data_IF_530014215064
#
_entry.id   IF_530014215064
#
_cell.length_a   1.000
_cell.length_b   1.000
_cell.length_c   1.000
_cell.angle_alpha   90.00
_cell.angle_beta   90.00
_cell.angle_gamma   90.00
#
_symmetry.space_group_name_H-M   'P 1'
#
loop_
_entity.id
_entity.type
_entity.pdbx_description
1 polymer ?
#
# COMPACT_ATOMS: atom_id res chain seq x y z
N UNK A 1 -30.24 19.12 -30.81
CA UNK A 1 -30.21 18.41 -29.42
C UNK A 1 -29.78 17.21 -29.86
N UNK A 2 -30.57 16.07 -30.39
CA UNK A 2 -30.90 14.52 -30.16
C UNK A 2 -29.51 14.03 -30.71
N UNK A 3 -28.70 14.41 -32.05
CA UNK A 3 -27.68 13.52 -31.88
C UNK A 3 -25.80 14.17 -31.20
N UNK A 4 -26.07 15.55 -30.64
CA UNK A 4 -25.47 16.11 -29.12
C UNK A 4 -25.25 14.72 -28.58
N UNK A 5 -26.47 14.48 -27.94
CA UNK A 5 -26.35 13.72 -26.95
C UNK A 5 -26.33 12.07 -27.19
N UNK A 6 -27.20 12.07 -28.49
CA UNK A 6 -26.50 10.60 -28.50
C UNK A 6 -24.55 10.51 -29.16
N UNK A 7 -23.97 11.60 -29.45
CA UNK A 7 -22.87 11.32 -29.38
C UNK A 7 -21.98 11.13 -28.32
N UNK A 8 -22.70 11.86 -26.91
CA UNK A 8 -22.18 11.83 -25.60
C UNK A 8 -22.35 10.66 -25.50
N UNK A 9 -23.17 10.07 -25.62
CA UNK A 9 -23.60 8.40 -25.28
C UNK A 9 -22.62 7.76 -25.91
N UNK A 10 -22.41 7.07 -26.91
CA UNK A 10 -21.32 6.73 -27.51
C UNK A 10 -20.15 7.17 -27.14
N UNK A 11 -19.49 7.81 -26.80
CA UNK A 11 -18.00 8.63 -26.09
C UNK A 11 -18.05 7.79 -24.87
N UNK A 12 -19.15 7.98 -23.83
CA UNK A 12 -19.12 7.45 -22.11
C UNK A 12 -18.88 6.18 -22.46
N UNK A 13 -20.03 5.27 -23.47
CA UNK A 13 -19.62 3.83 -23.54
C UNK A 13 -18.35 4.02 -23.39
N UNK A 14 -17.51 3.91 -24.90
CA UNK A 14 -16.47 3.85 -25.36
C UNK A 14 -15.43 3.96 -24.05
N UNK A 15 -15.88 4.95 -22.92
CA UNK A 15 -14.93 5.58 -21.85
C UNK A 15 -15.07 4.52 -20.77
N UNK A 16 -15.93 4.65 -20.71
CA UNK A 16 -16.64 2.80 -19.45
C UNK A 16 -16.12 1.70 -19.75
N UNK A 17 -16.33 1.28 -21.37
CA UNK A 17 -15.64 -0.36 -21.89
C UNK A 17 -14.23 0.03 -22.26
N UNK A 18 -13.36 1.01 -22.38
CA UNK A 18 -11.91 1.31 -22.16
C UNK A 18 -11.21 0.92 -20.47
N UNK A 19 -12.31 2.07 -19.61
CA UNK A 19 -12.16 1.80 -17.99
C UNK A 19 -12.42 0.29 -17.67
N UNK A 20 -13.52 -0.23 -18.19
CA UNK A 20 -13.40 -1.82 -17.65
C UNK A 20 -12.88 -2.90 -18.16
N UNK A 21 -11.77 -2.57 -19.32
CA UNK A 21 -10.78 -3.06 -19.53
C UNK A 21 -10.15 -3.58 -18.65
N UNK A 22 -9.46 -2.33 -17.80
CA UNK A 22 -8.37 -2.64 -17.29
C UNK A 22 -8.80 -3.55 -15.93
N UNK A 23 -10.15 -3.27 -15.49
CA UNK A 23 -10.72 -4.25 -14.98
C UNK A 23 -10.43 -5.38 -14.84
N UNK A 24 -10.75 -5.66 -16.64
CA UNK A 24 -11.25 -6.86 -17.15
C UNK A 24 -9.79 -8.09 -17.39
N UNK A 25 -8.45 -7.01 -17.14
CA UNK A 25 -7.58 -7.33 -18.32
C UNK A 25 -6.41 -7.45 -16.73
N UNK A 26 -6.76 -6.49 -15.81
CA UNK A 26 -5.58 -6.61 -14.94
C UNK A 26 -5.95 -8.00 -13.52
N UNK A 27 -5.74 -8.81 -12.74
CA UNK A 27 -6.10 -9.68 -11.26
C UNK A 27 -6.04 -8.33 -10.67
N UNK A 28 -6.89 -8.39 -9.51
CA UNK A 28 -6.92 -7.79 -8.38
C UNK A 28 -5.82 -7.73 -7.41
N UNK A 29 -4.71 -8.01 -7.77
CA UNK A 29 -3.15 -8.13 -6.88
C UNK A 29 -2.40 -7.10 -7.89
N UNK A 30 -2.37 -7.05 -9.24
CA UNK A 30 -1.13 -6.54 -9.71
C UNK A 30 -1.24 -5.06 -10.17
N UNK A 31 -0.13 -4.59 -10.24
CA UNK A 31 0.27 -2.73 -10.58
C UNK A 31 -0.47 -2.87 -11.49
N UNK A 32 -1.17 -1.46 -11.64
CA UNK A 32 -1.10 -0.90 -12.94
C UNK A 32 -0.28 -0.53 -13.97
N UNK A 33 0.61 -0.12 -13.36
CA UNK A 33 1.64 0.06 -13.79
C UNK A 33 2.25 0.19 -14.93
N UNK A 34 3.25 -1.33 -15.48
CA UNK A 34 3.22 -1.80 -15.70
C UNK A 34 2.56 -2.01 -17.65
N UNK A 35 1.12 -2.47 -17.18
CA UNK A 35 0.06 -2.28 -18.02
C UNK A 35 0.10 -1.35 -18.90
N UNK A 36 0.03 0.17 -17.88
CA UNK A 36 -0.58 1.32 -18.94
C UNK A 36 1.43 1.75 -19.53
N UNK A 37 2.47 1.34 -18.94
CA UNK A 37 3.56 1.54 -19.68
C UNK A 37 3.60 0.89 -21.25
N UNK A 38 3.05 -0.24 -21.51
CA UNK A 38 3.04 -1.37 -22.42
C UNK A 38 2.17 -0.82 -23.16
N UNK A 39 0.59 -0.58 -22.97
CA UNK A 39 -0.34 -0.01 -23.81
C UNK A 39 -0.32 1.80 -24.44
N UNK A 40 1.29 2.17 -23.77
CA UNK A 40 1.26 3.97 -24.19
C UNK A 40 2.53 3.40 -25.23
N UNK A 41 3.79 2.53 -25.02
CA UNK A 41 4.47 2.36 -25.52
C UNK A 41 4.23 1.51 -27.13
N UNK A 42 2.68 0.98 -27.08
CA UNK A 42 1.95 0.28 -28.30
C UNK A 42 1.22 1.31 -28.88
N UNK A 43 1.28 2.47 -28.81
CA UNK A 43 1.29 3.80 -29.21
C UNK A 43 2.11 4.49 -30.28
N UNK A 44 1.64 4.40 -31.71
CA UNK A 44 2.38 5.10 -32.04
C UNK A 44 3.38 6.92 -31.87
N UNK A 45 3.76 7.07 -31.03
CA UNK A 45 4.20 8.04 -30.09
C UNK A 45 4.91 9.06 -31.45
N UNK A 46 4.83 10.03 -31.78
CA UNK A 46 5.82 10.71 -32.67
C UNK A 46 7.20 11.62 -31.81
N UNK A 47 7.34 11.63 -30.49
CA UNK A 47 8.00 11.83 -29.63
C UNK A 47 7.94 10.62 -28.47
N UNK A 48 9.62 10.18 -28.50
CA UNK A 48 9.42 8.89 -27.51
C UNK A 48 9.22 9.38 -26.02
N UNK A 49 10.43 10.47 -25.45
CA UNK A 49 10.04 11.12 -24.47
C UNK A 49 8.81 11.71 -24.22
N UNK A 50 7.81 12.24 -24.49
CA UNK A 50 6.56 12.20 -24.42
C UNK A 50 6.33 11.36 -23.52
N UNK A 51 6.71 10.12 -24.00
CA UNK A 51 6.20 9.25 -22.62
C UNK A 51 6.33 9.63 -21.16
N UNK A 52 7.11 10.41 -20.80
CA UNK A 52 7.17 10.42 -19.22
C UNK A 52 6.13 10.99 -19.09
N UNK A 53 5.75 12.34 -19.35
CA UNK A 53 4.53 13.11 -19.05
C UNK A 53 3.07 12.01 -19.55
N UNK A 54 3.07 11.37 -20.61
CA UNK A 54 2.01 10.37 -20.37
C UNK A 54 1.57 9.91 -19.55
N UNK A 55 2.86 8.63 -18.99
CA UNK A 55 3.41 7.75 -17.62
C UNK A 55 2.28 8.59 -16.78
N UNK A 56 3.16 9.47 -16.68
CA UNK A 56 3.01 10.35 -15.05
C UNK A 56 1.59 10.67 -15.10
N UNK A 57 1.11 11.44 -16.27
CA UNK A 57 -0.81 11.26 -16.46
C UNK A 57 -1.39 10.42 -16.03
N UNK A 58 -1.29 9.19 -16.37
CA UNK A 58 -1.93 8.37 -16.82
C UNK A 58 -1.68 7.18 -15.40
N UNK A 59 -0.48 7.80 -14.61
CA UNK A 59 -0.35 6.75 -13.68
C UNK A 59 -0.83 7.57 -12.21
N UNK A 60 -1.00 8.72 -12.57
CA UNK A 60 -1.38 9.93 -11.44
C UNK A 60 0.19 10.11 -10.82
N UNK A 61 1.46 10.48 -11.08
CA UNK A 61 2.79 10.77 -10.50
C UNK A 61 2.33 12.33 -10.59
N UNK A 62 3.07 12.80 -8.96
CA UNK A 62 3.26 13.84 -8.75
C UNK A 62 4.51 14.69 -9.14
N UNK A 63 5.51 13.53 -9.02
CA UNK A 63 7.10 13.76 -9.59
C UNK A 63 6.92 13.57 -11.25
N UNK A 64 7.36 14.99 -11.67
CA UNK A 64 7.62 14.77 -13.10
C UNK A 64 8.82 14.96 -13.74
N UNK A 65 9.66 14.34 -14.80
CA UNK A 65 10.90 14.91 -14.87
C UNK A 65 10.76 15.82 -16.16
N UNK A 66 11.81 16.36 -16.48
CA UNK A 66 12.19 17.40 -17.87
C UNK A 66 12.63 16.60 -18.31
N UNK A 67 11.85 15.93 -20.00
CA UNK A 67 12.20 15.41 -20.83
C UNK A 67 13.62 15.78 -21.76
N UNK A 68 13.30 17.14 -21.69
CA UNK A 68 13.98 18.29 -22.90
C UNK A 68 15.89 17.63 -22.23
N UNK A 69 15.97 17.89 -20.30
CA UNK A 69 17.33 18.05 -19.54
C UNK A 69 17.65 16.73 -19.69
N UNK A 70 16.86 15.37 -19.33
CA UNK A 70 17.13 14.27 -19.82
C UNK A 70 18.09 13.94 -21.00
N UNK A 71 17.00 14.17 -21.84
CA UNK A 71 17.59 14.20 -23.29
C UNK A 71 19.10 14.59 -23.45
N UNK A 72 19.26 15.55 -23.05
CA UNK A 72 20.37 16.58 -23.46
C UNK A 72 21.59 15.49 -22.27
N UNK A 73 21.17 15.21 -21.54
CA UNK A 73 22.05 14.09 -20.52
C UNK A 73 22.59 12.70 -20.83
N UNK A 74 22.47 12.63 -22.11
CA UNK A 74 21.94 11.31 -22.70
C UNK A 74 21.82 10.28 -21.72
N UNK A 75 20.59 10.21 -21.32
CA UNK A 75 20.30 9.58 -20.18
C UNK A 75 19.19 8.30 -20.94
N UNK A 76 18.88 7.47 -21.00
CA UNK A 76 18.26 6.42 -21.05
C UNK A 76 16.56 6.14 -20.98
N UNK A 77 16.03 6.59 -21.93
CA UNK A 77 14.52 7.12 -21.43
C UNK A 77 14.00 5.69 -21.02
N UNK A 78 14.17 4.54 -20.95
CA UNK A 78 13.72 3.74 -20.06
C UNK A 78 14.12 3.23 -18.53
N UNK A 79 15.13 3.87 -18.10
CA UNK A 79 15.58 4.46 -17.04
C UNK A 79 14.89 5.26 -16.47
N UNK A 80 14.70 6.58 -17.45
CA UNK A 80 14.27 8.02 -17.04
C UNK A 80 12.68 7.18 -16.14
N UNK A 81 11.73 6.31 -16.86
CA UNK A 81 10.62 6.06 -16.94
C UNK A 81 10.89 5.23 -15.95
N UNK A 82 11.40 4.16 -15.63
CA UNK A 82 11.56 3.72 -14.12
C UNK A 82 11.74 4.43 -13.07
N UNK A 83 12.74 5.25 -12.95
CA UNK A 83 12.72 5.97 -11.92
C UNK A 83 11.72 6.84 -11.52
N UNK A 84 11.35 7.79 -12.79
CA UNK A 84 10.25 8.50 -12.09
C UNK A 84 8.99 7.38 -11.45
N UNK A 85 8.68 6.18 -12.36
CA UNK A 85 7.98 4.97 -11.26
C UNK A 85 8.31 5.33 -9.76
N UNK A 86 9.73 5.23 -9.65
CA UNK A 86 9.98 5.04 -8.07
C UNK A 86 9.77 5.66 -7.38
N UNK A 87 10.28 6.85 -8.05
CA UNK A 87 10.59 8.36 -7.14
C UNK A 87 8.94 8.81 -6.54
N UNK A 88 8.01 8.55 -7.39
CA UNK A 88 6.38 8.22 -7.11
C UNK A 88 6.27 7.48 -6.41
N UNK A 89 6.86 6.60 -5.88
CA UNK A 89 6.94 5.65 -4.46
C UNK A 89 6.09 4.24 -5.02
N UNK A 90 6.12 3.62 -6.51
CA UNK A 90 6.06 2.22 -6.76
C UNK A 90 7.00 1.54 -6.47
N UNK A 91 6.45 0.39 -5.40
CA UNK A 91 7.34 -1.17 -4.98
C UNK A 91 7.69 -2.13 -5.72
N UNK A 92 9.27 -1.93 -5.60
CA UNK A 92 9.54 -3.38 -5.94
C UNK A 92 9.97 -4.32 -5.17
N UNK A 93 9.34 -5.41 -5.61
CA UNK A 93 9.67 -6.83 -4.71
C UNK A 93 11.16 -7.09 -4.32
N UNK A 94 11.73 -6.58 -3.72
CA UNK A 94 13.45 -6.71 -3.44
C UNK A 94 13.53 -7.39 -2.35
N UNK A 95 12.35 -8.33 -1.58
CA UNK A 95 12.37 -9.70 -0.65
C UNK A 95 11.92 -11.07 -2.16
N UNK A 96 11.92 -11.13 -3.21
CA UNK A 96 11.81 -11.90 -4.34
C UNK A 96 13.04 -12.15 -4.80
N UNK A 97 13.18 -13.56 -5.44
CA UNK A 97 14.50 -14.48 -6.40
C UNK A 97 14.85 -12.84 -7.41
N UNK A 98 15.73 -12.71 -7.61
CA UNK A 98 16.51 -12.41 -8.51
C UNK A 98 15.76 -12.83 -10.19
N UNK A 99 15.14 -11.44 -11.01
CA UNK A 99 14.64 -11.67 -12.12
C UNK A 99 15.86 -11.97 -12.95
N UNK A 100 16.04 -13.48 -13.75
CA UNK A 100 16.63 -13.82 -14.33
C UNK A 100 16.55 -13.07 -16.22
N UNK A 101 17.92 -12.50 -16.46
CA UNK A 101 18.06 -11.89 -17.65
C UNK A 101 17.03 -10.85 -17.72
N UNK A 102 17.52 -10.10 -16.76
CA UNK A 102 16.85 -8.73 -16.43
C UNK A 102 16.84 -7.33 -17.57
N UNK A 103 18.40 -7.81 -17.82
CA UNK A 103 19.09 -6.77 -19.09
C UNK A 103 18.46 -6.93 -20.23
N UNK A 104 17.69 -8.27 -20.99
CA UNK A 104 16.98 -8.48 -22.19
C UNK A 104 15.45 -7.75 -22.29
N UNK A 105 15.08 -7.49 -20.90
CA UNK A 105 13.51 -7.58 -20.97
C UNK A 105 13.49 -5.76 -21.47
N UNK A 106 12.44 -5.93 -21.72
CA UNK A 106 11.62 -4.46 -22.29
C UNK A 106 11.92 -4.21 -21.08
N UNK A 107 11.43 -2.25 -20.79
CA UNK A 107 10.85 -1.87 -19.57
C UNK A 107 9.36 -2.19 -19.09
N UNK A 108 8.71 -2.85 -19.61
CA UNK A 108 7.00 -2.99 -18.94
C UNK A 108 7.12 -4.32 -18.54
N UNK A 109 8.18 -5.34 -19.72
CA UNK A 109 8.21 -6.79 -18.66
C UNK A 109 8.74 -6.83 -17.65
N UNK A 110 9.83 -6.07 -17.43
CA UNK A 110 10.91 -6.01 -16.33
C UNK A 110 9.92 -5.19 -15.28
N UNK A 111 8.77 -4.20 -15.31
CA UNK A 111 8.19 -3.75 -14.59
C UNK A 111 7.12 -5.16 -13.86
N UNK A 112 6.76 -5.84 -14.92
CA UNK A 112 5.69 -6.60 -14.38
C UNK A 112 6.09 -7.65 -13.51
N UNK A 113 7.85 -7.72 -13.95
CA UNK A 113 7.96 -9.01 -12.94
C UNK A 113 8.33 -8.45 -11.61
N UNK A 114 8.94 -6.92 -11.40
CA UNK A 114 9.95 -6.55 -10.66
C UNK A 114 8.94 -5.94 -9.62
N UNK A 115 7.84 -5.12 -10.21
CA UNK A 115 7.42 -4.39 -9.71
C UNK A 115 6.03 -5.78 -8.28
N UNK A 116 5.61 -5.09 -6.91
CA UNK A 116 5.15 -5.61 -6.07
C UNK A 116 3.68 -6.01 -6.55
N UNK A 117 3.51 -7.37 -6.74
CA UNK A 117 2.12 -7.66 -7.05
C UNK A 117 1.10 -8.66 -6.41
N UNK A 118 1.65 -8.71 -5.22
CA UNK A 118 1.23 -9.82 -4.07
C UNK A 118 0.10 -8.71 -3.30
N UNK A 119 -0.43 -7.62 -3.43
CA UNK A 119 -1.79 -7.13 -2.85
C UNK A 119 -2.97 -8.40 -3.13
N UNK A 120 -3.68 -8.46 -1.70
CA UNK A 120 -4.57 -9.49 -1.72
C UNK A 120 -5.85 -9.00 -2.39
N UNK A 121 -6.76 -9.83 -2.48
CA UNK A 121 -7.63 -9.79 -3.34
C UNK A 121 -8.80 -9.29 -2.23
N UNK A 122 -8.86 -8.11 -2.29
CA UNK A 122 -9.78 -7.48 -1.32
C UNK A 122 -11.23 -7.81 -2.74
N UNK A 123 -12.82 -7.99 -2.17
CA UNK A 123 -14.21 -8.32 -2.69
C UNK A 123 -14.38 -6.90 -3.45
N UNK A 124 -13.63 -5.82 -2.82
CA UNK A 124 -13.96 -4.15 -3.13
C UNK A 124 -13.66 -4.17 -4.68
N UNK A 125 -15.09 -3.56 -5.40
CA UNK A 125 -14.86 -3.29 -6.58
C UNK A 125 -13.67 -2.20 -7.00
N UNK A 126 -13.01 -1.37 -6.04
CA UNK A 126 -12.19 -0.63 -6.34
C UNK A 126 -10.87 -0.91 -6.00
N UNK A 127 -10.48 -2.42 -5.82
CA UNK A 127 -9.16 -3.03 -5.53
C UNK A 127 -8.16 -1.94 -6.62
N UNK A 128 -8.14 -1.61 -7.72
CA UNK A 128 -7.25 -0.77 -8.77
C UNK A 128 -7.03 0.52 -8.13
N UNK A 129 -7.72 1.09 -7.54
CA UNK A 129 -8.00 2.18 -6.87
C UNK A 129 -7.41 1.98 -6.06
N UNK A 130 -7.20 0.96 -5.00
CA UNK A 130 -6.50 1.39 -3.41
C UNK A 130 -4.79 0.70 -3.99
N UNK A 131 -4.73 -0.92 -4.61
CA UNK A 131 -3.80 -0.82 -5.21
C UNK A 131 -2.65 0.33 -5.77
N UNK A 132 -3.38 1.55 -6.57
CA UNK A 132 -2.91 2.47 -7.20
C UNK A 132 -2.45 3.94 -5.81
N UNK A 133 -3.05 3.80 -5.29
CA UNK A 133 -2.49 4.32 -3.76
C UNK A 133 -1.57 3.41 -2.74
N UNK A 134 -1.35 2.58 -2.93
CA UNK A 134 -0.24 1.80 -2.24
C UNK A 134 0.93 2.01 -2.78
N UNK A 135 1.67 3.13 -2.20
CA UNK A 135 2.70 3.29 -2.73
C UNK A 135 3.87 3.83 -1.98
N UNK A 136 5.24 4.27 -1.65
CA UNK A 136 6.22 4.67 -0.63
C UNK A 136 5.53 6.35 -0.72
N UNK A 137 5.62 6.87 0.15
CA UNK A 137 6.01 8.45 0.52
C UNK A 137 7.27 8.92 0.55
N UNK A 138 7.65 10.04 0.32
CA UNK A 138 8.90 10.48 0.15
C UNK A 138 10.17 9.95 -0.26
N UNK A 139 10.14 9.46 -1.69
CA UNK A 139 10.81 8.28 -2.06
C UNK A 139 11.88 9.15 -2.65
N UNK A 140 13.53 8.49 -2.26
CA UNK A 140 14.57 9.59 -2.77
C UNK A 140 15.59 8.00 -2.92
N UNK A 141 16.45 8.40 -3.55
CA UNK A 141 17.34 7.27 -4.27
C UNK A 141 18.85 7.16 -3.88
N UNK A 142 19.73 6.43 -3.23
CA UNK A 142 21.13 6.06 -2.66
C UNK A 142 21.52 5.44 -3.45
N UNK A 143 22.92 5.19 -3.38
CA UNK A 143 23.71 3.85 -3.75
C UNK A 143 22.92 2.85 -3.10
N UNK A 144 22.38 2.78 -1.82
CA UNK A 144 22.45 1.57 -1.04
C UNK A 144 20.46 1.10 -1.43
N UNK A 145 20.06 1.94 -1.87
CA UNK A 145 18.30 1.59 -2.16
C UNK A 145 17.59 2.62 -2.57
N UNK A 146 16.12 2.47 -2.36
CA UNK A 146 15.04 3.31 -2.34
C UNK A 146 15.00 4.06 -0.60
N UNK A 147 15.33 5.20 -0.63
CA UNK A 147 14.78 5.93 0.85
C UNK A 147 13.07 5.89 0.80
N UNK A 148 12.87 5.54 1.70
CA UNK A 148 11.24 6.26 2.08
C UNK A 148 10.99 6.64 3.86
N UNK A 149 9.89 6.36 4.30
CA UNK A 149 9.64 7.33 5.23
C UNK A 149 7.93 6.48 5.78
N UNK A 150 8.00 6.19 6.28
CA UNK A 150 6.69 5.50 7.76
C UNK A 150 7.39 4.87 8.98
N UNK A 151 6.03 4.04 9.61
CA UNK A 151 6.22 3.40 10.57
C UNK A 151 6.47 2.08 11.03
N UNK A 152 7.48 1.81 11.83
CA UNK A 152 8.25 0.56 11.79
C UNK A 152 7.60 -0.13 12.93
N UNK A 153 7.05 -1.30 13.01
CA UNK A 153 6.39 -2.47 13.87
C UNK A 153 7.38 -3.53 13.91
N UNK A 154 7.34 -3.74 15.38
CA UNK A 154 7.57 -4.97 16.20
C UNK A 154 5.71 -5.48 16.56
N UNK A 155 6.09 -6.88 15.48
CA UNK A 155 4.65 -7.69 15.73
C UNK A 155 4.89 -8.41 17.15
N UNK A 156 4.65 -8.66 17.84
CA UNK A 156 4.33 -9.17 19.35
C UNK A 156 3.88 -10.09 19.61
N UNK A 157 2.17 -10.10 20.31
CA UNK A 157 1.73 -10.68 20.62
C UNK A 157 0.20 -11.24 19.98
N UNK A 158 0.20 -12.80 19.46
CA UNK A 158 -0.41 -13.65 18.77
C UNK A 158 -1.50 -13.63 19.03
N UNK A 159 -2.92 -13.36 18.37
CA UNK A 159 -3.90 -13.77 19.15
C UNK A 159 -4.73 -14.79 18.41
N UNK A 160 -5.61 -16.25 18.84
CA UNK A 160 -5.63 -17.45 18.11
C UNK A 160 -7.70 -16.65 18.29
N UNK A 161 -7.34 -16.95 17.03
CA UNK A 161 -9.06 -16.65 16.65
C UNK A 161 -10.16 -17.60 16.46
N UNK A 162 -9.28 -18.92 16.19
CA UNK A 162 -10.22 -20.19 16.00
C UNK A 162 -11.01 -20.57 17.00
N UNK A 163 -10.93 -20.22 18.31
CA UNK A 163 -12.15 -20.24 19.24
C UNK A 163 -12.98 -19.25 19.72
N UNK A 164 -12.91 -18.12 18.91
CA UNK A 164 -13.81 -16.56 18.84
C UNK A 164 -15.60 -17.40 18.48
N UNK A 165 -16.41 -16.38 19.14
CA UNK A 165 -17.45 -17.15 18.66
C UNK A 165 -17.86 -16.51 16.84
N UNK A 166 -18.23 -17.77 16.32
CA UNK A 166 -18.89 -16.82 15.20
C UNK A 166 -19.08 -15.83 14.68
N UNK A 167 -20.58 -15.51 15.74
CA UNK A 167 -21.15 -14.29 15.29
C UNK A 167 -20.62 -13.08 16.39
N UNK A 168 -19.75 -13.37 16.45
CA UNK A 168 -19.44 -12.16 17.50
C UNK A 168 -19.66 -11.61 18.65
N UNK A 169 -19.68 -10.32 19.15
CA UNK A 169 -20.11 -9.58 20.03
C UNK A 169 -21.43 -8.97 19.36
N UNK A 170 -21.98 -8.82 20.82
CA UNK A 170 -23.82 -7.90 20.28
C UNK A 170 -22.89 -6.15 20.49
N UNK A 171 -24.04 -6.02 19.69
CA UNK A 171 -23.63 -4.29 19.23
C UNK A 171 -25.10 -3.85 19.49
N UNK A 172 -25.25 -2.50 19.89
CA UNK A 172 -26.24 -1.70 20.21
C UNK A 172 -26.37 -1.15 18.86
N UNK A 173 -25.11 -0.72 18.34
CA UNK A 173 -25.48 -0.23 17.21
C UNK A 173 -24.55 -0.62 15.73
N UNK A 174 -25.90 -1.30 15.14
CA UNK A 174 -26.19 -2.33 14.17
C UNK A 174 -25.82 -1.98 12.66
N UNK A 175 -25.97 -0.53 12.51
CA UNK A 175 -25.38 0.33 11.27
C UNK A 175 -24.18 1.06 10.75
N UNK A 176 -23.16 0.89 9.85
CA UNK A 176 -22.33 1.48 9.62
C UNK A 176 -22.03 0.85 8.08
N UNK A 177 -20.83 1.52 7.61
CA UNK A 177 -20.43 1.14 6.36
C UNK A 177 -19.74 -0.31 6.21
N UNK A 178 -19.02 -0.90 7.36
CA UNK A 178 -18.98 -2.15 7.70
C UNK A 178 -20.14 -3.35 8.05
N UNK A 179 -20.45 -4.56 7.45
CA UNK A 179 -21.29 -5.49 7.04
C UNK A 179 -21.29 -5.49 9.22
N UNK A 180 -22.89 -5.75 9.49
CA UNK A 180 -23.29 -6.29 10.86
C UNK A 180 -22.13 -7.14 11.02
N UNK A 181 -22.26 -8.42 10.54
CA UNK A 181 -20.82 -9.42 11.03
C UNK A 181 -19.87 -9.31 10.95
N UNK A 182 -19.25 -7.93 10.46
CA UNK A 182 -18.18 -7.57 10.31
C UNK A 182 -17.55 -6.63 11.81
N UNK A 183 -18.58 -5.80 11.89
CA UNK A 183 -18.69 -5.16 13.22
C UNK A 183 -18.99 -6.19 14.73
N UNK A 184 -19.57 -6.62 14.39
CA UNK A 184 -19.31 -7.97 15.71
C UNK A 184 -18.61 -8.43 16.09
N UNK A 185 -17.58 -8.85 14.81
CA UNK A 185 -15.87 -9.56 15.64
C UNK A 185 -15.44 -8.51 15.32
N UNK A 186 -15.18 -7.33 15.23
CA UNK A 186 -14.12 -6.34 15.67
C UNK A 186 -14.47 -5.84 16.58
N UNK A 187 -15.98 -5.58 17.59
CA UNK A 187 -16.23 -5.37 18.83
C UNK A 187 -15.89 -6.61 19.23
N UNK A 188 -16.31 -7.68 19.29
CA UNK A 188 -15.86 -8.85 19.81
C UNK A 188 -14.13 -8.56 20.42
N UNK A 189 -12.95 -8.78 18.82
CA UNK A 189 -12.02 -8.41 19.28
C UNK A 189 -11.46 -7.32 20.40
N UNK A 190 -12.68 -5.77 20.17
CA UNK A 190 -12.11 -5.09 21.37
C UNK A 190 -12.41 -5.50 22.82
N UNK A 191 -13.29 -6.12 22.92
CA UNK A 191 -13.51 -6.50 24.55
C UNK A 191 -12.25 -7.53 25.07
N UNK A 192 -11.98 -8.58 23.72
CA UNK A 192 -10.75 -9.23 24.44
C UNK A 192 -9.85 -8.31 24.55
N UNK A 193 -9.44 -7.32 23.45
CA UNK A 193 -7.79 -6.40 24.14
C UNK A 193 -8.24 -5.51 25.27
N UNK A 194 -9.82 -5.22 25.72
CA UNK A 194 -9.59 -5.01 27.08
C UNK A 194 -9.20 -5.44 28.26
N UNK A 195 -9.85 -6.84 27.94
CA UNK A 195 -9.58 -8.15 29.06
C UNK A 195 -7.83 -8.17 28.69
N UNK A 196 -7.24 -8.38 28.01
CA UNK A 196 -5.98 -8.23 27.76
C UNK A 196 -4.76 -7.35 28.07
N UNK A 197 -5.69 -6.27 28.63
CA UNK A 197 -4.75 -5.18 29.04
C UNK A 197 -4.57 -4.53 27.82
N UNK A 198 -5.07 -4.23 26.68
CA UNK A 198 -4.95 -3.63 25.23
C UNK A 198 -5.59 -2.38 25.14
N UNK A 199 -5.84 -1.76 26.36
CA UNK A 199 -6.82 -0.69 26.23
C UNK A 199 -6.93 0.46 25.02
N UNK A 200 -5.53 0.74 24.86
CA UNK A 200 -5.34 1.99 23.64
C UNK A 200 -5.55 2.06 22.32
N UNK A 201 -5.27 -0.19 21.92
CA UNK A 201 -5.45 -0.84 20.68
C UNK A 201 -7.14 -0.76 20.41
N UNK A 202 -7.94 -1.52 21.88
CA UNK A 202 -9.26 -1.44 21.90
C UNK A 202 -9.89 -0.16 21.99
N UNK A 203 -9.42 1.03 22.16
CA UNK A 203 -10.27 2.21 22.09
C UNK A 203 -10.00 3.10 20.39
N UNK A 204 -8.51 2.59 19.84
CA UNK A 204 -8.19 2.67 18.47
C UNK A 204 -9.78 2.18 17.59
N UNK A 205 -9.56 0.80 17.82
CA UNK A 205 -10.97 -0.01 17.16
C UNK A 205 -12.07 0.79 17.66
N UNK A 206 -12.64 1.01 18.72
CA UNK A 206 -13.70 1.35 19.31
C UNK A 206 -13.88 2.92 18.32
N UNK A 207 -12.97 3.81 18.23
CA UNK A 207 -12.92 4.82 17.82
C UNK A 207 -13.51 5.08 16.14
N UNK A 208 -12.75 3.82 15.66
CA UNK A 208 -12.97 3.38 14.21
C UNK A 208 -14.74 2.62 13.99
N UNK A 209 -15.05 1.88 14.43
CA UNK A 209 -16.01 1.50 14.85
C UNK A 209 -17.49 2.40 14.99
N UNK A 210 -17.25 3.35 15.38
CA UNK A 210 -17.96 4.99 15.74
C UNK A 210 -17.79 5.81 14.91
N UNK A 211 -16.87 5.71 13.87
CA UNK A 211 -16.91 6.43 12.61
C UNK A 211 -17.00 5.61 11.47
N UNK A 212 -17.24 4.43 11.04
CA UNK A 212 -17.82 3.93 10.28
C UNK A 212 -19.58 3.99 10.30
N UNK A 213 -20.04 4.31 11.97
CA UNK A 213 -21.21 3.95 11.71
C UNK A 213 -21.68 5.59 11.50
N UNK A 214 -20.62 6.71 11.37
CA UNK A 214 -20.99 7.79 10.68
C UNK A 214 -20.61 8.02 9.14
N UNK A 215 -20.67 6.84 8.27
CA UNK A 215 -20.22 6.93 6.93
C UNK A 215 -20.94 6.05 6.35
N UNK A 216 -22.11 5.35 7.33
CA UNK A 216 -23.35 4.80 6.93
C UNK A 216 -23.89 5.45 5.99
N UNK A 217 -24.44 4.50 4.66
CA UNK A 217 -24.86 5.30 3.69
C UNK A 217 -24.20 6.33 2.73
N UNK A 218 -22.78 6.94 3.49
CA UNK A 218 -21.58 7.44 2.43
C UNK A 218 -21.46 6.90 1.53
N UNK A 219 -21.27 7.07 0.21
CA UNK A 219 -20.76 6.62 -0.97
C UNK A 219 -19.21 6.37 -1.15
N UNK A 220 -19.21 5.33 -1.51
CA UNK A 220 -17.16 5.15 -1.59
C UNK A 220 -16.40 6.28 -2.41
N UNK A 221 -17.62 6.64 -3.50
CA UNK A 221 -16.24 8.28 -3.79
C UNK A 221 -16.52 9.40 -3.03
N UNK A 222 -17.18 9.10 -2.29
CA UNK A 222 -17.49 10.75 -1.28
C UNK A 222 -16.10 10.38 0.39
N UNK A 223 -15.46 9.24 -0.17
CA UNK A 223 -14.56 9.03 0.91
C UNK A 223 -13.82 9.15 0.81
N UNK A 224 -12.68 9.72 1.47
CA UNK A 224 -11.22 9.80 1.92
C UNK A 224 -10.81 8.55 1.37
N UNK A 225 -9.82 8.54 0.94
CA UNK A 225 -8.74 7.12 0.47
C UNK A 225 -8.34 6.78 1.84
N UNK A 226 -7.82 7.46 3.07
CA UNK A 226 -7.32 6.46 4.18
C UNK A 226 -8.59 6.21 4.71
N UNK A 227 -9.93 6.85 4.94
CA UNK A 227 -10.84 6.04 4.74
C UNK A 227 -11.73 4.86 4.62
N UNK A 228 -11.47 4.22 2.79
CA UNK A 228 -11.28 3.96 1.80
C UNK A 228 -10.58 2.34 2.73
N UNK A 229 -9.51 2.93 2.91
CA UNK A 229 -8.18 2.08 2.57
C UNK A 229 -8.52 1.34 4.30
N UNK A 230 -8.84 2.17 5.36
CA UNK A 230 -9.03 1.13 6.74
C UNK A 230 -10.27 0.85 6.68
N UNK A 231 -11.35 1.11 5.63
CA UNK A 231 -12.30 0.04 5.59
C UNK A 231 -11.49 -0.84 5.09
N UNK A 232 -10.96 -1.79 3.84
CA UNK A 232 -10.52 -2.49 3.70
C UNK A 232 -9.98 -3.38 4.23
N UNK A 233 -9.05 -2.39 5.12
CA UNK A 233 -8.35 -3.24 6.27
C UNK A 233 -9.34 -4.21 7.57
N UNK A 234 -10.17 -3.22 7.94
CA UNK A 234 -11.05 -3.64 9.06
C UNK A 234 -11.98 -4.85 8.48
N UNK A 235 -11.99 -4.90 7.37
CA UNK A 235 -13.04 -6.02 5.79
C UNK A 235 -11.47 -7.34 5.91
N UNK A 236 -10.51 -6.74 6.10
CA UNK A 236 -9.53 -7.70 6.01
C UNK A 236 -9.16 -8.30 6.95
N UNK A 237 -9.33 -7.44 8.37
CA UNK A 237 -9.13 -8.50 9.45
C UNK A 237 -10.60 -9.03 10.09
N UNK A 238 -11.37 -8.65 9.68
CA UNK A 238 -13.02 -9.57 10.15
C UNK A 238 -12.58 -10.67 8.96
N UNK A 239 -12.22 -10.81 8.19
CA UNK A 239 -12.48 -11.85 7.15
C UNK A 239 -11.22 -13.07 8.02
N UNK A 240 -9.96 -12.29 8.66
CA UNK A 240 -9.11 -13.46 9.06
C UNK A 240 -9.97 -13.85 10.28
N UNK A 241 -10.23 -13.48 11.21
CA UNK A 241 -10.68 -13.91 12.69
C UNK A 241 -12.40 -15.04 11.83
N UNK A 242 -12.81 -14.89 10.62
CA UNK A 242 -13.52 -15.54 10.43
C UNK A 242 -12.96 -16.83 10.17
N UNK A 243 -11.81 -16.75 9.07
CA UNK A 243 -11.23 -18.12 8.75
C UNK A 243 -10.67 -18.65 9.75
N UNK A 244 -10.45 -18.12 11.15
CA UNK A 244 -9.86 -18.74 12.33
C UNK A 244 -7.94 -18.40 12.12
N UNK A 245 -7.71 -17.46 11.26
CA UNK A 245 -6.41 -16.86 11.21
C UNK A 245 -5.78 -16.20 12.48
N UNK A 246 -4.55 -16.41 12.63
CA UNK A 246 -3.68 -15.81 13.74
C UNK A 246 -3.84 -14.15 13.41
N UNK A 247 -4.09 -13.16 14.49
CA UNK A 247 -3.59 -11.87 14.18
C UNK A 247 -2.84 -11.71 14.95
N UNK A 248 -1.42 -10.86 14.78
CA UNK A 248 -0.41 -10.48 15.58
C UNK A 248 -1.05 -8.79 15.47
N UNK A 249 -0.47 -8.48 16.70
CA UNK A 249 -0.25 -7.37 17.68
C UNK A 249 1.19 -5.98 17.22
N UNK A 250 0.91 -5.56 16.83
CA UNK A 250 2.06 -4.32 16.16
C UNK A 250 2.34 -3.29 17.42
N UNK A 251 3.29 -3.19 17.87
CA UNK A 251 3.76 -1.93 19.13
C UNK A 251 4.98 -0.83 17.85
N UNK A 252 4.88 0.12 17.96
CA UNK A 252 6.25 1.02 17.37
C UNK A 252 7.49 0.18 17.80
N UNK A 253 7.94 -0.16 17.16
CA UNK A 253 9.45 -0.33 17.12
C UNK A 253 10.77 0.80 17.40
N UNK A 254 11.02 1.57 18.52
CA UNK A 254 11.72 2.96 18.82
C UNK A 254 13.16 1.89 18.34
N UNK A 255 13.79 2.47 17.08
CA UNK A 255 15.65 2.01 16.85
C UNK A 255 16.32 2.97 17.77
N UNK A 256 16.02 3.79 18.45
CA UNK A 256 17.26 4.55 19.26
C UNK A 256 16.39 4.81 20.80
N UNK A 257 15.40 4.61 21.04
CA UNK A 257 14.75 4.87 22.20
C UNK A 257 15.45 3.70 23.72
N UNK A 258 15.16 3.74 24.60
CA UNK A 258 15.01 2.47 25.48
C UNK A 258 14.15 1.57 25.28
N UNK A 259 14.35 0.70 25.47
CA UNK A 259 13.20 -0.82 25.18
C UNK A 259 12.16 -0.45 26.19
N UNK A 260 11.17 0.55 26.23
CA UNK A 260 10.37 0.75 26.81
C UNK A 260 9.55 0.24 26.03
N UNK A 261 8.50 0.16 26.23
CA UNK A 261 7.65 -1.01 25.47
C UNK A 261 6.17 -0.07 25.06
N UNK A 262 6.60 0.54 23.53
CA UNK A 262 5.35 1.11 22.87
C UNK A 262 4.35 -0.13 23.05
N UNK A 263 3.12 0.89 23.40
CA UNK A 263 1.89 0.04 23.39
C UNK A 263 1.38 -0.39 21.98
N UNK A 264 0.40 -1.62 22.02
CA UNK A 264 0.29 -2.14 20.87
C UNK A 264 -0.81 -0.73 20.10
N UNK A 265 -0.92 -0.76 19.02
CA UNK A 265 -1.47 0.40 18.64
C UNK A 265 -1.55 0.32 16.84
N UNK A 266 -1.52 -1.54 16.62
CA UNK A 266 -1.64 -2.13 15.19
C UNK A 266 -2.08 -3.61 15.10
N UNK A 267 -3.01 -3.92 14.45
CA UNK A 267 -3.61 -5.20 14.53
C UNK A 267 -3.20 -6.08 12.77
N UNK A 268 -2.79 -6.67 12.95
CA UNK A 268 -2.11 -7.15 11.34
C UNK A 268 -2.91 -8.89 11.31
N UNK A 269 -2.89 -9.02 10.10
CA UNK A 269 -3.24 -10.77 9.56
C UNK A 269 -2.00 -11.05 9.38
N UNK A 270 -1.92 -12.13 10.02
CA UNK A 270 -0.59 -13.14 9.84
C UNK A 270 -0.93 -14.05 8.53
N UNK A 271 -2.11 -14.53 8.89
CA UNK A 271 -2.75 -16.03 7.80
C UNK A 271 -1.81 -17.25 8.48
N UNK A 272 -2.47 -18.37 7.97
CA UNK A 272 -2.02 -19.66 8.50
C UNK A 272 -0.05 -20.10 8.16
N UNK A 273 0.46 -19.71 9.11
CA UNK A 273 1.92 -20.19 8.77
C UNK A 273 2.37 -20.84 10.46
N UNK A 274 2.69 -21.82 9.73
CA UNK A 274 2.99 -22.97 10.98
C UNK A 274 5.21 -22.34 11.44
N UNK A 275 5.10 -22.44 12.16
CA UNK A 275 6.52 -22.54 12.54
C UNK A 275 7.81 -21.43 12.47
N UNK A 276 7.31 -20.10 12.09
CA UNK A 276 8.22 -18.84 12.22
C UNK A 276 8.24 -18.51 13.63
N UNK A 277 9.14 -18.89 14.53
CA UNK A 277 9.18 -18.30 16.12
C UNK A 277 10.24 -17.08 16.05
N UNK A 278 10.67 -16.48 14.76
CA UNK A 278 11.70 -15.50 15.10
C UNK A 278 10.51 -13.87 15.10
N UNK A 279 11.59 -12.74 15.29
CA UNK A 279 11.46 -11.58 15.46
C UNK A 279 10.39 -11.48 14.08
N UNK A 280 9.15 -10.92 14.12
CA UNK A 280 8.53 -10.48 12.87
C UNK A 280 8.31 -8.86 13.20
N UNK A 281 8.77 -8.53 12.06
CA UNK A 281 8.59 -6.58 11.93
C UNK A 281 7.66 -6.45 10.39
N UNK A 282 6.70 -5.06 11.03
CA UNK A 282 5.92 -4.64 9.35
C UNK A 282 6.33 -3.46 9.32
N UNK A 283 6.22 -3.12 8.24
CA UNK A 283 6.57 -1.59 7.82
C UNK A 283 5.13 -0.81 7.01
N UNK A 284 5.08 0.28 7.67
CA UNK A 284 3.97 1.05 6.80
C UNK A 284 3.86 2.42 6.42
N UNK A 285 3.96 2.81 5.18
CA UNK A 285 3.99 3.77 4.97
C UNK A 285 2.44 4.59 4.68
N UNK A 286 2.54 5.79 5.49
CA UNK A 286 1.37 6.56 5.41
C UNK A 286 1.28 7.70 5.36
N UNK A 287 0.52 8.05 4.18
CA UNK A 287 0.54 10.01 3.90
C UNK A 287 -0.89 10.34 3.66
N UNK A 288 -1.61 11.22 4.13
CA UNK A 288 -2.47 11.70 3.79
C UNK A 288 -2.16 12.74 2.60
N UNK A 289 -3.38 12.93 1.70
CA UNK A 289 -3.31 14.33 1.31
C UNK A 289 -3.22 15.48 1.72
N UNK A 290 -1.94 15.91 1.23
CA UNK A 290 -1.68 17.09 1.86
C UNK A 290 -2.76 18.20 0.96
N UNK A 291 -3.86 19.06 1.60
CA UNK A 291 -4.93 19.52 1.25
C UNK A 291 -4.79 21.37 1.19
N UNK A 292 -3.36 20.93 2.12
CA UNK A 292 -3.02 22.80 2.48
C UNK A 292 -1.45 23.17 1.73
N UNK A 293 -0.92 22.65 0.75
CA UNK A 293 -0.13 22.68 -0.02
C UNK A 293 -1.04 23.79 -1.30
N UNK A 294 -0.50 25.00 -1.17
CA UNK A 294 -0.86 25.99 -2.46
C UNK A 294 -0.53 25.65 -3.31
N UNK A 295 0.22 24.85 -4.16
CA UNK A 295 1.12 23.63 -4.62
C UNK A 295 -0.17 22.86 -5.16
N UNK A 296 -1.24 22.49 -5.47
CA UNK A 296 -2.41 21.90 -6.32
C UNK A 296 -1.60 21.47 -7.04
N UNK A 297 -0.77 20.17 -6.87
CA UNK A 297 -0.75 18.92 -7.86
C UNK A 297 -2.01 18.29 -7.81
N UNK A 298 -2.59 18.34 -8.74
CA UNK A 298 -3.57 17.62 -9.06
C UNK A 298 -3.60 15.45 -9.08
N UNK A 299 -2.23 15.27 -8.55
CA UNK A 299 -2.17 14.07 -8.72
C UNK A 299 -1.46 13.48 -7.07
N UNK A 300 -1.32 14.50 -6.48
CA UNK A 300 -1.00 13.92 -4.87
C UNK A 300 -2.21 13.39 -4.75
N UNK A 301 -1.95 11.81 -4.27
CA UNK A 301 -3.02 10.85 -3.86
C UNK A 301 -2.71 10.57 -2.20
N UNK A 302 -3.94 10.23 -1.57
CA UNK A 302 -3.29 9.55 -0.08
C UNK A 302 -2.90 8.22 -0.72
N UNK A 303 -1.74 8.02 0.21
CA UNK A 303 -0.37 6.67 0.09
C UNK A 303 -0.64 6.23 1.22
N UNK A 304 -1.21 5.10 0.94
CA UNK A 304 -1.11 3.77 2.23
C UNK A 304 -0.96 2.25 1.80
N UNK A 305 0.48 1.86 2.45
CA UNK A 305 0.78 0.58 2.35
C UNK A 305 1.74 -0.05 3.29
N UNK A 306 1.29 -1.58 3.66
CA UNK A 306 2.02 -2.23 4.52
C UNK A 306 2.24 -3.38 4.46
N UNK A 307 3.52 -3.65 4.97
CA UNK A 307 4.26 -5.27 4.54
C UNK A 307 4.69 -5.82 5.39
N UNK A 308 4.91 -6.93 5.54
CA UNK A 308 5.83 -7.99 6.36
C UNK A 308 7.44 -7.70 5.95
N UNK A 309 8.35 -7.33 6.36
CA UNK A 309 9.05 -7.18 6.14
C UNK A 309 10.82 -7.44 7.24
N UNK A 310 11.60 -8.26 6.50
CA UNK A 310 12.63 -8.41 7.19
C UNK A 310 13.74 -7.35 7.78
N UNK A 311 14.44 -7.59 8.94
CA UNK A 311 15.33 -6.21 8.83
C UNK A 311 16.65 -6.84 8.54
N UNK A 312 17.55 -6.24 7.35
CA UNK A 312 19.37 -7.00 7.45
C UNK A 312 19.63 -6.39 8.06
N UNK A 313 20.83 -7.21 8.79
CA UNK A 313 21.83 -6.92 10.19
C UNK A 313 21.58 -5.21 10.71
N UNK A 314 21.87 -5.83 11.86
CA UNK A 314 22.10 -4.27 12.61
C UNK A 314 23.53 -4.21 12.85
N UNK A 315 24.67 -3.48 12.08
CA UNK A 315 26.20 -3.61 11.91
C UNK A 315 26.96 -3.10 13.29
N UNK A 316 26.64 -4.02 14.39
CA UNK A 316 26.73 -4.02 15.93
C UNK A 316 28.11 -2.70 15.57
N UNK A 317 27.74 -1.86 16.42
CA UNK A 317 29.11 -0.34 16.84
C UNK A 317 28.96 0.33 16.35
N UNK A 318 28.26 0.91 15.02
CA UNK A 318 27.83 2.29 14.68
C UNK A 318 26.52 3.10 15.01
N UNK A 319 26.41 4.20 15.40
CA UNK A 319 25.48 5.34 15.62
C UNK A 319 24.61 5.59 14.05
N UNK A 320 23.48 5.18 14.23
CA UNK A 320 22.39 5.78 13.64
C UNK A 320 22.51 5.17 12.13
N UNK A 321 22.78 4.36 12.18
CA UNK A 321 22.04 3.46 10.68
C UNK A 321 20.92 3.04 10.59
N UNK A 322 20.09 3.71 9.26
CA UNK A 322 18.87 3.77 8.47
C UNK A 322 18.96 2.45 8.49
N UNK A 323 17.45 1.62 8.92
CA UNK A 323 16.95 0.32 8.67
C UNK A 323 16.73 -0.20 7.74
N UNK A 324 17.49 -0.71 6.90
CA UNK A 324 17.11 -1.73 5.83
C UNK A 324 16.30 -2.78 5.90
N UNK A 325 15.74 -2.55 5.12
CA UNK A 325 14.01 -3.68 4.93
C UNK A 325 14.00 -4.39 3.41
N UNK A 326 13.80 -5.83 3.57
CA UNK A 326 13.26 -6.86 2.60
C UNK A 326 11.62 -6.48 3.05
N UNK A 327 11.48 -6.72 1.47
CA UNK A 327 9.87 -6.88 1.82
C UNK A 327 9.34 -8.80 1.45
N UNK A 328 8.93 -9.07 2.64
CA UNK A 328 8.09 -10.88 2.38
C UNK A 328 6.69 -10.36 1.67
N UNK A 329 5.65 -10.01 2.03
CA UNK A 329 4.62 -10.01 1.83
C UNK A 329 3.80 -8.91 2.54
N UNK A 330 2.70 -8.40 1.32
CA UNK A 330 1.75 -7.63 1.58
C UNK A 330 1.36 -8.09 3.22
N UNK A 331 1.07 -6.94 4.05
CA UNK A 331 0.71 -7.53 5.33
C UNK A 331 -0.82 -6.80 5.53
N UNK A 332 -1.87 -7.06 5.57
CA UNK A 332 -3.20 -6.80 5.70
C UNK A 332 -3.22 -6.51 7.37
N UNK A 333 -3.47 -5.00 7.61
CA UNK A 333 -3.93 -4.39 9.07
C UNK A 333 -4.14 -3.42 9.50
N UNK A 334 -5.09 -2.99 10.01
CA UNK A 334 -5.46 -1.80 11.09
C UNK A 334 -4.07 -1.24 11.62
N UNK A 335 -3.90 0.11 11.88
CA UNK A 335 -2.72 0.67 12.27
C UNK A 335 -2.73 1.86 12.24
N UNK A 336 -2.58 2.39 13.56
CA UNK A 336 -2.76 3.87 14.54
C UNK A 336 -2.02 4.56 15.05
N UNK A 337 -1.80 6.03 14.01
CA UNK A 337 -0.45 6.54 14.15
C UNK A 337 -0.28 7.77 15.05
N UNK A 338 -1.11 7.30 15.94
CA UNK A 338 -1.72 8.84 16.72
C UNK A 338 -0.22 9.78 17.95
N UNK A 339 0.15 10.83 17.00
CA UNK A 339 1.83 11.81 17.58
C UNK A 339 2.95 11.06 17.27
N UNK A 340 2.79 10.11 16.52
CA UNK A 340 4.13 9.70 16.32
C UNK A 340 4.83 10.02 14.76
N UNK A 341 6.29 10.35 15.18
CA UNK A 341 6.62 10.46 13.47
C UNK A 341 7.46 9.30 12.99
N UNK A 342 7.36 9.58 11.46
CA UNK A 342 7.35 8.82 10.55
C UNK A 342 9.22 8.21 10.39
N UNK A 343 9.31 7.24 10.47
CA UNK A 343 11.04 6.90 10.13
C UNK A 343 11.56 6.89 9.04
N UNK A 344 12.70 6.97 8.44
CA UNK A 344 13.74 6.72 7.55
C UNK A 344 13.83 5.80 7.16
N UNK A 345 13.80 4.60 6.23
CA UNK A 345 13.93 3.28 6.05
C UNK A 345 14.43 3.04 4.46
N UNK A 346 15.70 2.27 4.53
CA UNK A 346 15.79 1.80 2.77
C UNK A 346 14.91 0.77 2.63
N UNK A 347 15.12 -0.12 1.51
CA UNK A 347 14.54 -1.04 0.82
C UNK A 347 16.02 -1.19 -0.30
N UNK A 348 16.92 -1.98 -0.02
CA UNK A 348 18.02 -2.08 -1.12
C UNK A 348 17.37 -2.49 -2.69
N UNK A 349 18.75 -1.95 -3.52
CA UNK A 349 17.96 -2.71 -5.15
C UNK A 349 17.99 -4.09 -5.02
N UNK A 350 16.96 -4.52 -5.65
CA UNK A 350 16.97 -5.89 -6.34
C UNK A 350 18.38 -6.26 -7.23
N UNK A 351 18.48 -7.73 -6.76
CA UNK A 351 20.48 -7.61 -6.98
C UNK A 351 20.28 -7.70 -8.58
N UNK A 352 19.24 -7.63 -9.74
CA UNK A 352 19.07 -7.97 -11.11
C UNK A 352 19.35 -6.44 -11.35
N UNK A 353 19.55 -4.92 -10.91
CA UNK A 353 19.04 -3.66 -11.00
C UNK A 353 20.85 -3.30 -10.72
N UNK A 354 21.76 -4.12 -9.49
CA UNK A 354 22.90 -3.66 -9.03
C UNK A 354 23.74 -3.78 -10.19
N UNK A 355 23.56 -4.43 -12.25
CA UNK A 355 24.37 -4.73 -12.65
C UNK A 355 23.93 -3.46 -14.02
N UNK A 356 22.65 -2.95 -13.85
CA UNK A 356 22.12 -2.18 -14.15
C UNK A 356 22.10 -0.56 -14.25
N UNK A 357 22.40 -0.25 -13.01
CA UNK A 357 22.15 1.35 -12.65
C UNK A 357 23.85 1.90 -11.85
#
# INVERSE_FOLDING_TARGET
MRKRKRKRKKVIQQILHRAGRYQDLLTCSQPMTPRIVADIGKKSITKPWDMLAIVANSCGYAIRFNAEKLRRSEASLSLSILAQCLLNGEVLHNGGRPIPEAADLTLPEYLERALFSGFYRNTSKYNLTINKSCRFIDASFSESGIHTHGHFWKLGKVINTRNWPDQGARLDVTHGKLELIQRRRLAYMTKWLEKECHGNLADSIRNYLSRDTKLAGVSENQMSFTELYMHAMAVEISGAIERGDPLALGCLWDTNGPETYSPYMAVFARGDRDGYDGEVFAFTASRPEDASSDEFHVNDLDRHVSFEVAVEEKIQGQTWLVPTLRIRRWLPGMSFFRGVPREEVVFPWPSDLKGII
#
